data_IF_566987198680
#
_entry.id   IF_566987198680
#
_cell.length_a   1.000
_cell.length_b   1.000
_cell.length_c   1.000
_cell.angle_alpha   90.00
_cell.angle_beta   90.00
_cell.angle_gamma   90.00
#
_symmetry.space_group_name_H-M   'P 1'
#
loop_
_entity.id
_entity.type
_entity.pdbx_description
1 polymer ?
#
# COMPACT_ATOMS: atom_id res chain seq x y z
N UNK A 1 -11.52 -4.49 -6.10
CA UNK A 1 -10.27 -4.77 -6.71
C UNK A 1 -10.16 -5.81 -5.89
N UNK A 2 -10.03 -7.18 -5.86
CA UNK A 2 -9.49 -8.49 -5.39
C UNK A 2 -7.86 -8.12 -4.86
N UNK A 3 -7.30 -8.42 -3.75
CA UNK A 3 -5.92 -9.12 -3.65
C UNK A 3 -5.04 -9.53 -4.50
N UNK A 4 -6.08 -10.65 -5.26
CA UNK A 4 -4.89 -11.66 -6.15
C UNK A 4 -4.99 -10.63 -7.88
N UNK A 5 -5.63 -9.88 -8.17
CA UNK A 5 -5.49 -9.00 -9.40
C UNK A 5 -4.29 -8.06 -9.13
N UNK A 6 -4.04 -7.58 -7.76
CA UNK A 6 -3.12 -6.46 -7.52
C UNK A 6 -1.80 -7.30 -7.40
N UNK A 7 -1.35 -8.86 -6.39
CA UNK A 7 -0.58 -9.73 -6.65
C UNK A 7 -0.26 -10.35 -8.58
N UNK A 8 -1.11 -10.27 -9.38
CA UNK A 8 -0.92 -10.44 -10.81
C UNK A 8 0.15 -9.58 -11.38
N UNK A 9 -0.45 -8.06 -11.22
CA UNK A 9 0.21 -7.12 -11.91
C UNK A 9 0.70 -6.49 -11.05
N UNK A 10 1.87 -6.50 -9.97
CA UNK A 10 2.64 -6.25 -9.09
C UNK A 10 3.65 -5.66 -9.67
N UNK A 11 4.10 -7.10 -10.58
CA UNK A 11 5.91 -6.89 -11.43
C UNK A 11 5.00 -5.88 -11.98
N UNK A 12 4.38 -5.43 -12.48
CA UNK A 12 4.51 -4.30 -13.82
C UNK A 12 4.54 -2.42 -12.82
N UNK A 13 4.94 -2.52 -11.38
CA UNK A 13 4.60 -1.55 -11.06
C UNK A 13 5.87 -1.00 -9.92
N UNK A 14 6.20 -0.21 -9.80
CA UNK A 14 7.76 0.54 -9.03
C UNK A 14 7.21 -0.46 -7.39
N UNK A 15 5.96 0.05 -7.34
CA UNK A 15 5.17 -0.10 -5.93
C UNK A 15 3.83 -0.39 -5.97
N UNK A 16 3.28 -0.95 -4.75
CA UNK A 16 2.15 -1.06 -4.46
C UNK A 16 1.17 -0.62 -3.20
N UNK A 17 0.43 -0.16 -3.04
CA UNK A 17 -0.16 0.30 -1.86
C UNK A 17 -1.28 -0.18 -0.97
N UNK A 18 -1.05 -0.81 0.23
CA UNK A 18 -2.30 -1.62 0.80
C UNK A 18 -2.92 -0.45 1.69
N UNK A 19 -4.39 -0.53 1.72
CA UNK A 19 -5.61 0.67 2.41
C UNK A 19 -5.98 -0.10 3.81
N UNK A 20 -6.05 0.23 5.19
CA UNK A 20 -6.50 -0.01 5.92
C UNK A 20 -7.42 0.96 6.26
N UNK A 21 -9.16 0.27 7.07
CA UNK A 21 -9.91 1.38 7.69
C UNK A 21 -9.91 0.80 8.97
N UNK A 22 -9.27 1.46 10.37
CA UNK A 22 -9.62 1.41 11.55
C UNK A 22 -11.09 2.01 11.94
N UNK A 23 -12.05 2.29 12.85
CA UNK A 23 -12.11 3.04 13.55
C UNK A 23 -12.63 4.02 13.08
N UNK A 24 -12.48 4.48 11.75
CA UNK A 24 -13.20 5.77 10.72
C UNK A 24 -11.46 6.20 10.40
N UNK A 25 -10.68 6.05 10.72
CA UNK A 25 -9.01 6.34 10.37
C UNK A 25 -8.65 5.33 9.09
N UNK A 26 -8.09 6.05 8.33
CA UNK A 26 -7.71 5.86 6.68
C UNK A 26 -6.18 5.72 6.80
N UNK A 27 -5.58 4.24 7.02
CA UNK A 27 -4.11 4.37 6.77
C UNK A 27 -3.59 3.48 5.47
N UNK A 28 -2.52 3.78 5.24
CA UNK A 28 -2.02 3.37 4.43
C UNK A 28 -0.65 2.27 4.38
N UNK A 29 0.03 1.97 3.12
CA UNK A 29 1.31 0.87 3.69
C UNK A 29 1.68 0.63 1.68
N UNK A 30 3.33 1.01 1.89
CA UNK A 30 3.72 1.08 0.06
C UNK A 30 4.71 -0.33 0.54
N UNK A 31 4.46 -0.50 -0.27
CA UNK A 31 5.81 -2.11 -0.47
C UNK A 31 6.37 -1.40 -2.42
N UNK A 32 7.72 -1.25 -1.80
CA UNK A 32 8.42 -1.41 -2.94
C UNK A 32 8.96 -2.34 -3.45
N UNK A 33 9.12 -2.68 -4.77
CA UNK A 33 9.43 -3.89 -5.45
C UNK A 33 11.03 -4.01 -5.30
N UNK A 34 11.74 -2.94 -5.58
CA UNK A 34 13.03 -2.86 -6.01
C UNK A 34 13.98 -3.47 -5.29
N UNK A 35 13.36 -2.69 -3.86
CA UNK A 35 13.91 -3.08 -2.58
C UNK A 35 13.55 -3.86 -1.72
N UNK A 36 12.37 -4.65 -1.55
CA UNK A 36 11.55 -5.28 -0.74
C UNK A 36 11.55 -4.34 0.45
N UNK A 37 11.38 -2.96 0.11
CA UNK A 37 11.09 -2.06 0.82
C UNK A 37 9.35 -1.60 1.43
N UNK A 38 9.31 -1.85 2.49
CA UNK A 38 8.15 -1.60 3.48
C UNK A 38 7.75 -0.34 3.82
N UNK A 39 6.97 0.18 3.87
CA UNK A 39 6.76 1.22 5.11
C UNK A 39 6.04 1.25 6.32
N UNK A 40 5.80 2.07 7.05
CA UNK A 40 5.08 1.52 7.98
C UNK A 40 3.22 2.22 7.56
N UNK A 41 2.94 2.29 8.46
CA UNK A 41 1.03 2.49 7.99
C UNK A 41 1.44 4.00 8.67
N UNK A 42 1.16 4.43 7.51
CA UNK A 42 1.13 6.35 7.26
C UNK A 42 -0.57 6.35 7.19
N UNK A 43 -1.30 7.62 7.57
CA UNK A 43 -2.12 8.17 7.84
C UNK A 43 -2.63 8.74 6.07
N UNK A 44 -3.62 8.34 6.01
CA UNK A 44 -4.01 9.13 4.74
C UNK A 44 -4.75 10.61 4.72
N UNK A 45 -4.13 11.32 3.99
CA UNK A 45 -4.61 12.80 3.68
C UNK A 45 -4.27 14.08 4.63
N UNK A 46 -3.40 13.48 5.62
CA UNK A 46 -2.47 14.37 6.41
C UNK A 46 -1.46 14.18 5.35
N UNK A 47 -0.77 15.71 4.91
CA UNK A 47 0.36 15.87 4.96
C UNK A 47 1.30 15.86 6.08
N UNK A 48 2.65 15.13 5.84
CA UNK A 48 3.48 14.87 7.36
C UNK A 48 4.64 16.25 7.13
#
# INVERSE_FOLDING_TARGET
>A
MSAEVVRLFQPLFDATVELRVDGGDLDQRWHFRDRNLTSDWLPVGKPS
#
